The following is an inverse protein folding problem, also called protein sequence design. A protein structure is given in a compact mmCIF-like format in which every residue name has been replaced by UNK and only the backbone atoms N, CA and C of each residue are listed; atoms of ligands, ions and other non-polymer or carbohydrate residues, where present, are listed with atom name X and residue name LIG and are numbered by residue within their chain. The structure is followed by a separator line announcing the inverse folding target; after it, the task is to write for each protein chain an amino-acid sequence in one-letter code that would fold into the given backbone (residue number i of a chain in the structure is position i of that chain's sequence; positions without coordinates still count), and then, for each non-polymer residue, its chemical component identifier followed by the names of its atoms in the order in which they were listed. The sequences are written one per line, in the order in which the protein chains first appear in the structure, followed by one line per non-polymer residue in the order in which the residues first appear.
data_IF_417264274042
#
_entry.id   IF_417264274042
#
_cell.length_a   1.000
_cell.length_b   1.000
_cell.length_c   1.000
_cell.angle_alpha   90.00
_cell.angle_beta   90.00
_cell.angle_gamma   90.00
#
_symmetry.space_group_name_H-M   'P 1'
#
loop_
_entity.id
_entity.type
_entity.pdbx_description
1 polymer ?
#
# COMPACT_ATOMS: atom_id res chain seq x y z
N UNK A 1 3.94 36.20 -5.42
CA UNK A 1 4.01 35.31 -4.31
C UNK A 1 5.29 34.34 -4.50
N UNK A 2 6.54 34.38 -3.99
CA UNK A 2 7.27 33.79 -4.79
C UNK A 2 7.72 32.66 -3.42
N UNK A 3 7.96 31.70 -3.32
CA UNK A 3 8.11 30.85 -2.18
C UNK A 3 10.04 30.24 -2.49
N UNK A 4 10.59 30.91 -2.21
CA UNK A 4 12.44 30.24 -2.22
C UNK A 4 12.47 29.36 -1.15
N UNK A 5 12.63 28.27 -1.39
CA UNK A 5 13.38 26.87 -0.65
C UNK A 5 14.84 27.60 -0.43
N UNK A 6 15.20 27.16 0.72
CA UNK A 6 16.64 27.78 1.19
C UNK A 6 16.88 26.31 1.60
N UNK A 7 17.86 25.77 0.69
CA UNK A 7 18.61 24.33 0.79
C UNK A 7 19.67 24.80 1.89
N UNK A 8 20.13 24.79 2.76
CA UNK A 8 20.90 25.13 3.79
C UNK A 8 22.15 23.60 3.95
N UNK A 9 23.40 24.20 2.97
CA UNK A 9 24.27 23.19 2.99
C UNK A 9 24.98 23.49 4.17
N UNK A 10 25.23 22.68 5.45
CA UNK A 10 26.47 22.56 6.23
C UNK A 10 27.65 21.79 6.18
N UNK A 11 28.47 23.12 6.09
CA UNK A 11 29.75 23.06 5.92
C UNK A 11 30.33 23.06 7.36
N UNK A 12 31.03 21.60 7.27
CA UNK A 12 31.53 21.20 8.95
C UNK A 12 33.11 21.50 8.77
N UNK A 13 32.95 22.78 9.53
CA UNK A 13 34.23 23.04 9.82
C UNK A 13 34.94 22.40 11.41
N UNK A 14 35.82 21.33 11.63
CA UNK A 14 36.36 20.67 12.52
C UNK A 14 36.96 21.42 13.72
N UNK A 15 37.12 21.22 14.80
CA UNK A 15 38.02 21.21 15.74
C UNK A 15 38.15 21.28 17.07
N UNK A 16 38.24 20.45 17.53
CA UNK A 16 38.98 20.07 19.16
C UNK A 16 37.82 20.52 20.53
N UNK A 17 37.96 19.01 21.09
CA UNK A 17 38.13 18.55 22.18
C UNK A 17 37.11 19.25 23.34
N UNK A 18 36.19 17.94 23.72
CA UNK A 18 35.86 18.13 25.27
C UNK A 18 34.88 16.77 25.57
N UNK A 19 35.45 16.08 26.17
CA UNK A 19 34.87 14.95 27.04
C UNK A 19 32.75 14.60 27.05
N UNK A 20 32.65 13.53 27.18
CA UNK A 20 31.46 13.29 27.04
C UNK A 20 29.82 13.76 27.33
N UNK A 21 29.67 14.49 25.98
CA UNK A 21 28.24 15.23 25.83
C UNK A 21 27.98 13.90 25.58
N UNK A 22 26.82 13.47 26.29
CA UNK A 22 25.44 12.54 25.98
C UNK A 22 25.06 13.23 25.04
N UNK A 23 24.15 14.38 24.93
CA UNK A 23 24.18 15.23 23.73
C UNK A 23 24.71 16.10 23.23
N UNK A 24 24.77 17.23 22.17
CA UNK A 24 25.38 18.23 21.93
C UNK A 24 24.30 19.63 21.11
N UNK A 25 24.82 20.44 21.68
CA UNK A 25 23.65 21.49 21.25
C UNK A 25 24.30 22.32 19.77
N UNK A 26 23.37 22.45 19.26
CA UNK A 26 23.35 22.90 18.03
C UNK A 26 22.67 24.22 17.84
N UNK A 27 23.58 25.37 17.52
CA UNK A 27 23.05 26.77 17.27
C UNK A 27 23.27 27.45 16.25
N UNK A 28 22.13 27.78 15.24
CA UNK A 28 22.30 28.54 14.02
C UNK A 28 21.45 29.68 14.04
N UNK A 29 22.21 30.72 13.70
CA UNK A 29 21.92 32.30 14.03
C UNK A 29 21.83 33.29 12.77
N UNK A 30 20.61 33.24 12.48
CA UNK A 30 20.51 34.08 11.38
C UNK A 30 19.86 35.67 11.51
N UNK A 31 20.51 36.60 11.87
CA UNK A 31 19.87 38.26 12.10
C UNK A 31 19.33 38.07 13.51
N UNK A 32 18.05 38.36 13.29
CA UNK A 32 17.30 38.48 14.50
C UNK A 32 16.72 36.84 14.85
N UNK A 33 17.03 35.89 13.95
CA UNK A 33 16.57 34.65 14.54
C UNK A 33 17.96 33.55 14.85
N UNK A 34 17.34 32.65 15.44
CA UNK A 34 18.49 31.44 15.63
C UNK A 34 17.45 29.91 16.14
N UNK A 35 18.06 29.45 15.67
CA UNK A 35 17.26 27.77 15.71
C UNK A 35 18.29 27.35 16.97
N UNK A 36 17.88 26.33 17.72
CA UNK A 36 18.60 26.04 18.34
C UNK A 36 18.06 24.40 18.68
N UNK A 37 18.78 23.27 18.48
CA UNK A 37 18.65 21.87 18.52
C UNK A 37 19.73 21.43 19.50
N UNK A 38 19.14 20.07 20.17
CA UNK A 38 20.12 19.14 21.00
C UNK A 38 20.21 17.91 19.77
N UNK A 39 21.09 17.33 19.43
CA UNK A 39 21.39 16.29 18.65
C UNK A 39 21.80 14.87 19.89
N UNK A 40 21.23 13.39 20.30
CA UNK A 40 21.73 12.79 20.43
C UNK A 40 22.92 12.20 19.95
N UNK A 41 24.50 12.01 20.61
CA UNK A 41 25.56 11.66 19.77
C UNK A 41 25.77 10.27 19.32
N UNK A 42 24.87 9.60 20.22
CA UNK A 42 25.27 7.88 19.90
C UNK A 42 23.87 7.79 19.26
N UNK A 43 22.76 7.86 19.29
CA UNK A 43 21.51 7.47 18.27
C UNK A 43 21.77 8.41 16.76
N UNK A 44 22.26 9.45 16.97
CA UNK A 44 22.55 10.65 15.74
C UNK A 44 20.97 11.16 15.25
N UNK A 45 19.81 11.37 16.54
CA UNK A 45 18.61 11.40 16.86
C UNK A 45 18.97 13.22 17.08
N UNK A 46 17.42 13.91 16.39
CA UNK A 46 17.85 15.16 16.38
C UNK A 46 16.60 15.58 17.29
N UNK A 47 16.89 16.13 18.49
CA UNK A 47 15.71 16.26 19.69
C UNK A 47 14.83 17.92 19.48
N UNK A 48 14.05 18.15 19.58
CA UNK A 48 12.84 19.14 19.05
C UNK A 48 13.99 20.49 19.07
N UNK A 49 13.98 20.78 17.64
CA UNK A 49 14.40 22.48 17.06
C UNK A 49 13.16 23.22 17.60
N UNK A 50 13.67 24.59 18.26
CA UNK A 50 13.58 25.30 18.72
C UNK A 50 13.69 26.90 17.90
N UNK A 51 12.58 27.50 17.65
CA UNK A 51 12.63 29.13 16.78
C UNK A 51 12.98 30.10 17.81
N UNK A 52 13.91 30.56 18.32
CA UNK A 52 14.22 31.79 18.83
C UNK A 52 14.39 33.00 18.12
N UNK A 53 13.86 34.11 18.72
CA UNK A 53 13.34 35.35 18.16
C UNK A 53 14.25 36.46 18.85
N UNK A 54 14.69 37.61 18.69
CA UNK A 54 15.57 38.80 19.70
C UNK A 54 14.51 39.60 19.40
N UNK A 55 13.74 39.53 20.63
CA UNK A 55 12.69 40.95 21.02
C UNK A 55 13.53 41.66 22.08
N UNK A 56 13.84 42.90 22.10
CA UNK A 56 13.96 43.70 23.14
C UNK A 56 15.20 43.72 23.89
N UNK A 57 16.36 42.65 22.90
CA UNK A 57 17.56 42.12 23.36
C UNK A 57 17.37 40.59 24.33
N UNK A 58 16.13 39.63 24.71
CA UNK A 58 15.87 38.55 24.80
C UNK A 58 15.84 37.66 23.56
N UNK A 59 15.88 36.54 23.81
CA UNK A 59 15.64 35.63 22.74
C UNK A 59 14.15 34.99 23.41
N UNK A 60 13.24 34.92 22.24
CA UNK A 60 12.07 34.46 23.11
C UNK A 60 11.52 33.27 21.54
N UNK A 61 11.39 32.24 22.66
CA UNK A 61 11.20 31.08 21.80
C UNK A 61 9.32 31.74 20.95
N UNK A 62 9.74 31.48 19.81
CA UNK A 62 8.43 31.75 18.79
C UNK A 62 7.68 30.51 18.49
N UNK A 63 8.62 29.53 17.81
CA UNK A 63 7.90 28.52 17.49
C UNK A 63 8.70 27.18 18.13
N UNK A 64 8.17 25.82 18.34
CA UNK A 64 8.64 24.48 18.19
C UNK A 64 8.29 23.95 16.78
N UNK A 65 9.67 23.72 16.21
CA UNK A 65 9.88 23.39 14.75
C UNK A 65 9.16 21.62 14.63
N UNK A 66 8.76 21.32 15.42
CA UNK A 66 8.22 19.70 15.80
C UNK A 66 6.30 19.60 15.05
N UNK A 67 5.88 20.84 15.74
CA UNK A 67 3.94 21.15 15.41
C UNK A 67 4.13 20.81 14.18
N UNK A 68 5.36 22.21 13.22
CA UNK A 68 4.85 22.24 11.83
C UNK A 68 5.41 20.86 10.75
N UNK A 69 5.73 20.07 11.01
CA UNK A 69 6.00 18.48 10.58
C UNK A 69 4.70 17.58 10.40
N UNK A 70 4.32 18.07 11.75
CA UNK A 70 2.80 17.06 12.03
C UNK A 70 2.04 17.21 11.69
N UNK A 71 1.29 18.54 11.41
CA UNK A 71 0.80 18.54 10.30
C UNK A 71 0.42 18.33 8.80
N UNK A 72 2.12 18.11 8.61
CA UNK A 72 2.50 17.83 6.86
C UNK A 72 2.15 16.05 7.07
N UNK A 73 2.28 15.46 8.09
CA UNK A 73 1.94 13.93 7.76
C UNK A 73 0.56 13.48 8.16
N UNK A 74 -0.49 14.21 8.63
CA UNK A 74 -1.89 13.77 8.83
C UNK A 74 -2.47 13.81 7.24
N UNK A 75 -1.73 14.29 5.74
CA UNK A 75 -2.79 14.17 4.81
C UNK A 75 -1.74 13.07 4.03
N UNK A 76 -1.11 12.14 4.40
CA UNK A 76 -0.71 11.02 4.06
C UNK A 76 -1.57 9.88 4.65
N UNK A 77 -2.53 9.20 4.09
CA UNK A 77 -3.51 8.42 3.71
C UNK A 77 -2.29 7.67 3.50
N UNK A 78 -1.85 6.60 4.01
CA UNK A 78 -1.21 5.40 3.74
C UNK A 78 -1.37 4.96 2.24
N UNK A 79 -0.34 5.24 1.39
CA UNK A 79 -0.98 4.55 0.14
C UNK A 79 -0.58 3.01 -0.25
N UNK A 80 -0.14 2.16 1.38
CA UNK A 80 -0.39 1.18 1.29
C UNK A 80 -1.32 0.16 1.84
N UNK A 81 -2.64 1.40 2.87
CA UNK A 81 -3.08 0.87 4.07
C UNK A 81 -4.43 -0.15 3.43
N UNK A 82 -4.37 -0.38 2.42
CA UNK A 82 -4.90 -1.35 1.65
C UNK A 82 -4.48 -2.14 0.48
N UNK A 83 -3.30 -2.79 1.07
CA UNK A 83 -3.21 -4.34 -0.28
C UNK A 83 -3.86 -4.83 -0.13
N UNK A 84 -5.23 -5.01 -0.25
CA UNK A 84 -6.32 -5.70 0.24
C UNK A 84 -5.88 -7.47 -0.33
N UNK A 85 -5.46 -8.31 0.60
CA UNK A 85 -4.82 -9.84 0.24
C UNK A 85 -5.94 -10.36 0.13
N UNK A 86 -6.35 -10.91 -1.49
CA UNK A 86 -6.87 -11.48 -2.45
C UNK A 86 -6.36 -12.44 -2.58
N UNK A 87 -6.72 -13.56 -1.82
CA UNK A 87 -6.70 -14.93 -2.29
C UNK A 87 -8.17 -15.88 -2.42
N UNK A 88 -8.44 -15.74 -3.60
CA UNK A 88 -9.42 -16.54 -4.46
C UNK A 88 -9.66 -18.02 -4.21
N UNK A 89 -8.31 -18.69 -4.30
CA UNK A 89 -8.14 -19.83 -4.32
C UNK A 89 -7.72 -20.61 -2.82
N UNK A 90 -7.72 -19.80 -1.59
CA UNK A 90 -7.22 -19.97 -0.46
C UNK A 90 -6.14 -20.50 -0.37
N UNK A 91 -5.30 -20.41 -1.25
CA UNK A 91 -3.93 -21.35 -1.01
C UNK A 91 -2.64 -20.58 -0.34
N UNK A 92 -3.50 -19.42 0.34
CA UNK A 92 -2.53 -18.74 0.96
C UNK A 92 -1.45 -17.54 0.71
N UNK A 93 -1.30 -17.80 -0.82
CA UNK A 93 -0.51 -16.38 -1.50
C UNK A 93 -1.30 -15.60 -2.25
N UNK A 94 -0.93 -14.26 -1.83
CA UNK A 94 -1.99 -13.24 -3.02
C UNK A 94 -2.01 -13.16 -4.35
N UNK A 95 -3.25 -13.49 -4.78
CA UNK A 95 -3.48 -13.49 -6.40
C UNK A 95 -2.59 -12.63 -7.11
N UNK A 96 -2.23 -11.53 -6.80
CA UNK A 96 -1.12 -10.53 -7.45
C UNK A 96 0.04 -10.80 -7.50
N UNK A 97 0.48 -11.99 -6.48
CA UNK A 97 1.82 -12.74 -6.38
C UNK A 97 1.79 -13.51 -7.20
N UNK A 98 0.24 -14.46 -7.51
CA UNK A 98 0.37 -15.45 -8.75
C UNK A 98 0.29 -14.95 -9.93
N UNK A 99 -0.60 -14.14 -10.44
CA UNK A 99 0.01 -13.12 -11.30
C UNK A 99 0.82 -12.83 -11.80
N UNK A 100 1.66 -12.43 -11.12
CA UNK A 100 3.07 -11.98 -10.90
C UNK A 100 4.47 -13.19 -11.59
N UNK A 101 4.04 -14.10 -11.13
CA UNK A 101 4.48 -15.68 -11.06
C UNK A 101 3.56 -16.38 -12.27
N UNK A 102 3.11 -15.27 -12.76
CA UNK A 102 2.55 -16.10 -14.37
C UNK A 102 1.40 -17.28 -14.46
N UNK A 103 0.79 -17.16 -13.14
CA UNK A 103 -0.45 -17.51 -13.18
C UNK A 103 -1.76 -17.21 -14.37
N UNK A 104 -2.47 -17.96 -14.77
CA UNK A 104 -3.51 -17.24 -16.09
C UNK A 104 -4.31 -16.55 -15.85
N UNK A 105 -4.30 -15.40 -16.68
CA UNK A 105 -4.95 -13.92 -16.44
C UNK A 105 -5.48 -14.14 -17.97
N UNK A 106 -6.43 -14.91 -18.83
CA UNK A 106 -6.21 -15.07 -19.99
C UNK A 106 -7.33 -13.68 -21.03
N UNK A 107 -7.85 -12.94 -20.06
CA UNK A 107 -8.71 -11.65 -20.76
C UNK A 107 -8.05 -10.62 -20.30
N UNK A 108 -6.95 -10.15 -19.07
CA UNK A 108 -6.26 -9.94 -18.92
C UNK A 108 -6.73 -8.98 -17.78
N UNK A 109 -7.59 -8.89 -16.82
CA UNK A 109 -8.65 -8.17 -16.03
C UNK A 109 -7.54 -8.07 -14.62
N UNK A 110 -7.05 -8.80 -14.49
CA UNK A 110 -6.11 -8.87 -13.30
C UNK A 110 -6.59 -9.90 -12.32
N UNK A 111 -7.84 -10.40 -12.56
CA UNK A 111 -8.33 -11.47 -11.43
C UNK A 111 -7.51 -12.88 -12.43
N UNK A 112 -7.86 -13.86 -11.42
CA UNK A 112 -7.05 -15.33 -11.99
C UNK A 112 -8.14 -16.15 -12.49
N UNK A 113 -7.72 -16.38 -13.70
CA UNK A 113 -8.91 -17.79 -15.00
C UNK A 113 -9.78 -18.50 -13.89
N UNK A 114 -8.52 -19.42 -13.09
CA UNK A 114 -8.88 -19.89 -12.12
C UNK A 114 -10.47 -19.93 -11.48
N UNK A 115 -10.18 -18.61 -10.96
CA UNK A 115 -11.17 -18.09 -9.75
C UNK A 115 -12.42 -17.57 -10.58
N UNK A 116 -12.08 -17.38 -11.39
CA UNK A 116 -13.12 -16.47 -12.66
C UNK A 116 -14.41 -18.34 -13.17
N UNK A 117 -13.53 -19.06 -12.75
CA UNK A 117 -13.66 -20.75 -13.51
C UNK A 117 -14.81 -21.17 -12.61
N UNK A 118 -13.86 -21.34 -11.08
CA UNK A 118 -14.50 -21.53 -10.04
C UNK A 118 -15.71 -21.17 -9.63
N UNK A 119 -16.22 -19.68 -9.78
CA UNK A 119 -17.15 -19.24 -9.61
C UNK A 119 -18.22 -19.35 -10.32
N UNK A 120 -17.76 -19.57 -11.83
CA UNK A 120 -18.59 -20.29 -12.72
C UNK A 120 -18.89 -19.34 -13.72
N UNK A 121 -17.92 -18.14 -13.99
CA UNK A 121 -17.43 -17.24 -15.58
C UNK A 121 -16.62 -18.05 -16.66
N UNK A 122 -17.26 -19.32 -17.48
CA UNK A 122 -16.61 -19.95 -17.86
C UNK A 122 -16.02 -19.32 -19.11
N UNK A 123 -16.80 -18.48 -19.67
CA UNK A 123 -16.25 -17.55 -21.39
C UNK A 123 -15.17 -16.05 -21.07
N UNK A 124 -14.97 -15.97 -19.21
CA UNK A 124 -13.88 -15.02 -18.78
C UNK A 124 -14.73 -13.74 -19.41
N UNK A 125 -16.09 -13.54 -19.55
CA UNK A 125 -16.45 -12.18 -19.84
C UNK A 125 -17.01 -10.98 -18.69
N UNK A 126 -16.77 -11.59 -17.30
CA UNK A 126 -17.47 -10.85 -16.11
C UNK A 126 -18.94 -11.39 -15.71
N UNK A 127 -19.36 -12.02 -16.09
CA UNK A 127 -20.81 -12.08 -16.49
C UNK A 127 -21.26 -13.60 -16.03
N UNK A 128 -22.14 -14.58 -15.24
CA UNK A 128 -22.40 -15.74 -15.76
C UNK A 128 -23.69 -15.30 -16.10
N UNK A 129 -24.08 -15.75 -17.36
CA UNK A 129 -24.74 -15.85 -18.40
C UNK A 129 -25.21 -17.32 -18.66
N UNK A 130 -26.14 -17.22 -20.24
CA UNK A 130 -26.59 -18.20 -21.09
C UNK A 130 -25.36 -18.93 -21.89
N UNK A 131 -24.10 -18.25 -21.44
CA UNK A 131 -22.68 -18.76 -22.35
C UNK A 131 -22.23 -19.44 -21.79
N UNK A 132 -22.05 -19.37 -20.06
CA UNK A 132 -21.40 -19.83 -18.97
C UNK A 132 -22.46 -21.27 -19.19
N UNK A 133 -23.61 -21.39 -19.13
CA UNK A 133 -24.72 -22.08 -19.28
C UNK A 133 -24.59 -23.24 -20.25
N UNK A 134 -24.55 -22.70 -21.75
CA UNK A 134 -24.07 -23.62 -22.66
C UNK A 134 -22.27 -24.46 -22.73
N UNK A 135 -21.99 -23.71 -21.98
CA UNK A 135 -20.36 -24.24 -21.97
C UNK A 135 -20.67 -25.38 -20.58
N UNK A 136 -21.88 -25.17 -19.48
CA UNK A 136 -21.79 -26.32 -18.70
C UNK A 136 -22.55 -27.73 -19.53
N UNK A 137 -23.60 -27.25 -19.97
CA UNK A 137 -24.07 -28.22 -21.05
C UNK A 137 -23.39 -29.03 -21.96
N UNK A 138 -21.79 -28.31 -22.62
CA UNK A 138 -20.97 -28.80 -23.32
C UNK A 138 -20.06 -30.15 -23.14
N UNK A 139 -20.20 -29.68 -21.52
CA UNK A 139 -19.40 -30.69 -20.52
C UNK A 139 -20.16 -31.86 -20.20
N UNK A 140 -21.66 -31.45 -20.16
CA UNK A 140 -22.51 -32.87 -19.48
C UNK A 140 -22.34 -34.09 -19.63
N UNK A 141 -21.94 -34.96 -18.13
CA UNK A 141 -21.80 -36.33 -18.25
C UNK A 141 -20.02 -36.67 -18.47
N UNK A 142 -19.67 -35.71 -18.59
CA UNK A 142 -17.91 -35.79 -19.20
C UNK A 142 -17.40 -36.16 -18.23
N UNK A 143 -16.55 -37.68 -18.68
CA UNK A 143 -15.59 -37.56 -17.57
C UNK A 143 -13.78 -36.93 -17.52
N UNK A 144 -13.81 -36.63 -16.49
CA UNK A 144 -12.87 -35.29 -16.63
C UNK A 144 -12.98 -34.06 -16.92
N UNK A 145 -14.31 -33.01 -16.51
CA UNK A 145 -14.21 -32.18 -17.66
C UNK A 145 -13.11 -31.06 -17.27
N UNK A 146 -12.83 -30.20 -18.04
CA UNK A 146 -12.04 -29.29 -17.81
C UNK A 146 -12.86 -28.20 -17.35
N UNK A 147 -13.70 -27.57 -17.45
CA UNK A 147 -14.44 -26.96 -17.21
C UNK A 147 -16.27 -27.16 -16.93
N UNK A 148 -17.02 -26.77 -15.98
CA UNK A 148 -18.27 -26.38 -15.92
C UNK A 148 -18.59 -27.38 -14.54
N UNK A 149 -17.73 -28.62 -13.73
CA UNK A 149 -17.71 -28.98 -12.72
C UNK A 149 -17.15 -28.27 -11.53
N UNK A 150 -18.78 -27.16 -11.31
CA UNK A 150 -18.56 -26.66 -9.78
C UNK A 150 -18.80 -26.89 -8.89
N UNK A 151 -19.17 -28.34 -8.54
CA UNK A 151 -19.08 -28.61 -7.30
C UNK A 151 -17.90 -29.69 -6.82
N UNK A 152 -17.29 -29.77 -7.55
CA UNK A 152 -16.00 -30.88 -7.65
C UNK A 152 -16.68 -32.35 -7.59
N UNK A 153 -17.57 -32.82 -7.86
CA UNK A 153 -17.89 -34.01 -7.57
C UNK A 153 -17.27 -35.16 -8.94
N UNK A 154 -16.42 -34.61 -9.87
CA UNK A 154 -16.12 -35.31 -10.62
C UNK A 154 -17.11 -35.84 -12.34
N UNK A 155 -18.03 -35.02 -12.19
CA UNK A 155 -19.33 -34.90 -13.20
C UNK A 155 -19.47 -33.77 -13.56
N UNK A 156 -20.36 -33.61 -14.69
CA UNK A 156 -20.84 -32.29 -14.80
C UNK A 156 -22.44 -32.89 -14.85
N UNK A 157 -23.52 -31.88 -14.37
CA UNK A 157 -24.65 -32.56 -13.84
C UNK A 157 -25.33 -31.64 -13.76
N UNK A 158 -26.51 -31.68 -13.16
CA UNK A 158 -27.66 -30.75 -12.53
C UNK A 158 -27.18 -29.90 -11.19
N UNK A 159 -26.13 -30.58 -10.59
CA UNK A 159 -25.40 -30.40 -9.41
C UNK A 159 -24.90 -28.78 -10.10
N UNK A 160 -23.93 -28.88 -10.99
CA UNK A 160 -23.68 -27.02 -11.51
C UNK A 160 -24.10 -26.79 -11.87
N UNK A 161 -25.21 -26.65 -12.45
CA UNK A 161 -26.31 -25.95 -13.25
C UNK A 161 -26.73 -25.46 -12.47
N UNK A 162 -27.26 -26.06 -11.29
CA UNK A 162 -27.80 -25.58 -10.17
C UNK A 162 -26.45 -24.37 -9.37
N UNK A 163 -25.65 -24.62 -9.39
CA UNK A 163 -24.91 -23.36 -8.97
C UNK A 163 -23.93 -22.98 -9.63
N UNK A 164 -24.00 -22.42 -10.68
CA UNK A 164 -24.31 -21.70 -12.24
C UNK A 164 -25.60 -20.43 -11.86
N UNK A 165 -26.71 -21.38 -11.98
CA UNK A 165 -27.98 -20.81 -11.55
C UNK A 165 -28.40 -19.42 -10.17
N UNK A 166 -27.40 -19.98 -9.24
CA UNK A 166 -27.66 -19.44 -8.02
C UNK A 166 -26.59 -17.83 -8.57
N UNK A 167 -25.69 -18.27 -9.15
CA UNK A 167 -24.40 -16.59 -9.34
C UNK A 167 -25.07 -15.85 -10.65
N UNK A 168 -26.33 -16.47 -10.85
CA UNK A 168 -26.34 -15.58 -12.29
C UNK A 168 -26.06 -14.48 -12.33
N UNK A 169 -25.56 -13.57 -13.63
CA UNK A 169 -25.43 -12.13 -13.25
C UNK A 169 -23.57 -11.87 -12.90
N UNK A 170 -23.68 -10.59 -12.99
CA UNK A 170 -21.98 -9.85 -12.75
C UNK A 170 -21.62 -10.49 -11.51
N UNK A 171 -19.99 -11.02 -11.74
CA UNK A 171 -19.19 -11.26 -11.21
C UNK A 171 -19.05 -10.43 -9.92
N UNK A 172 -18.18 -10.99 -8.92
CA UNK A 172 -17.72 -10.38 -7.46
C UNK A 172 -16.76 -9.84 -7.46
N UNK A 173 -15.55 -9.67 -9.00
CA UNK A 173 -14.37 -9.77 -9.32
C UNK A 173 -13.99 -8.32 -10.48
#
# INVERSE_FOLDING_TARGET
MSTRFITAIVSVASIGLIAVAEETEITATAGDARIRTRVDVQTNEVEEAVVERLEGGTWTVKETATDAVEDVIEDVEDPMASVDFVDCNENGIDDAVELAEGVLDSNGNGTLDECEFAYGDLNLDMVIDGSDLFIVFGWWASPFPLFGDLNFDGVVDAGDTGLLLVRWGPTPF
#
